data_IF_281008688721
#
_entry.id   IF_281008688721
#
_cell.length_a   1.000
_cell.length_b   1.000
_cell.length_c   1.000
_cell.angle_alpha   90.00
_cell.angle_beta   90.00
_cell.angle_gamma   90.00
#
_symmetry.space_group_name_H-M   'P 1'
#
loop_
_entity.id
_entity.type
_entity.pdbx_description
1 polymer ?
#
# COMPACT_ATOMS: atom_id res chain seq x y z
N UNK A 1 -6.38 22.67 16.49
CA UNK A 1 -6.29 22.21 14.68
C UNK A 1 -5.50 20.91 14.88
N UNK A 2 -4.25 21.35 15.87
CA UNK A 2 -3.38 19.73 15.60
C UNK A 2 -3.85 18.21 16.32
N UNK A 3 -4.54 18.47 17.18
CA UNK A 3 -5.13 16.90 17.88
C UNK A 3 -6.43 16.64 17.01
N UNK A 4 -7.06 17.18 16.13
CA UNK A 4 -7.91 17.10 15.24
C UNK A 4 -7.52 16.41 13.76
N UNK A 5 -6.29 16.98 13.44
CA UNK A 5 -5.25 16.54 12.55
C UNK A 5 -4.79 15.05 12.61
N UNK A 6 -4.41 15.33 13.80
CA UNK A 6 -3.30 14.10 14.00
C UNK A 6 -4.79 13.02 14.63
N UNK A 7 -5.81 13.04 14.07
CA UNK A 7 -6.84 11.92 14.21
C UNK A 7 -7.07 11.03 12.65
N UNK A 8 -6.62 12.06 12.04
CA UNK A 8 -6.90 11.87 10.34
C UNK A 8 -5.24 11.40 9.72
N UNK A 9 -4.48 11.11 10.14
CA UNK A 9 -2.52 11.09 9.80
C UNK A 9 -2.45 10.34 8.49
N UNK A 10 -3.18 9.87 7.50
CA UNK A 10 -2.71 9.04 6.51
C UNK A 10 -3.95 9.30 5.62
N UNK A 11 -4.95 10.03 5.28
CA UNK A 11 -6.04 9.82 4.28
C UNK A 11 -6.98 11.09 4.52
N UNK A 12 -7.18 11.39 3.61
CA UNK A 12 -7.83 12.62 3.86
C UNK A 12 -9.36 12.68 4.49
N UNK A 13 -9.76 12.88 5.58
CA UNK A 13 -11.04 12.80 5.72
C UNK A 13 -11.64 13.26 5.04
N UNK A 14 -13.48 12.64 4.43
CA UNK A 14 -14.34 13.30 4.07
C UNK A 14 -15.01 14.23 5.11
N UNK A 15 -15.57 15.06 4.58
CA UNK A 15 -16.51 16.31 4.77
C UNK A 15 -17.56 14.84 6.13
N UNK A 16 -18.00 14.61 5.94
CA UNK A 16 -18.97 13.51 7.01
C UNK A 16 -18.20 13.05 8.03
N UNK A 17 -17.15 12.40 7.76
CA UNK A 17 -16.02 11.72 9.03
C UNK A 17 -15.60 12.64 10.07
N UNK A 18 -15.28 14.28 9.62
CA UNK A 18 -15.01 15.18 9.93
C UNK A 18 -16.15 15.67 11.07
N UNK A 19 -17.53 15.88 10.02
CA UNK A 19 -18.61 16.31 11.06
C UNK A 19 -18.88 15.15 12.06
N UNK A 20 -18.53 14.27 12.01
CA UNK A 20 -19.10 12.97 12.77
C UNK A 20 -18.19 13.49 14.02
N UNK A 21 -17.16 13.27 13.58
CA UNK A 21 -15.75 13.59 14.98
C UNK A 21 -16.54 14.76 15.25
N UNK A 22 -16.42 16.04 14.99
CA UNK A 22 -16.50 17.33 15.83
C UNK A 22 -18.30 16.97 16.33
N UNK A 23 -19.04 16.49 16.17
CA UNK A 23 -20.62 16.41 16.94
C UNK A 23 -20.35 15.31 18.20
N UNK A 24 -18.79 14.16 17.92
CA UNK A 24 -18.41 13.32 19.25
C UNK A 24 -17.96 14.31 20.11
N UNK A 25 -17.07 15.38 20.23
CA UNK A 25 -15.94 16.13 20.88
C UNK A 25 -17.08 16.87 22.08
N UNK A 26 -18.21 17.28 21.65
CA UNK A 26 -19.22 17.93 22.67
C UNK A 26 -18.77 19.79 22.82
N UNK A 27 -18.05 19.88 22.40
CA UNK A 27 -17.10 21.43 22.36
C UNK A 27 -18.37 22.07 21.76
N UNK A 28 -18.41 23.40 22.67
CA UNK A 28 -19.40 24.49 22.66
C UNK A 28 -18.96 25.72 22.29
N UNK A 29 -17.66 26.10 22.22
CA UNK A 29 -17.57 27.31 22.07
C UNK A 29 -15.95 27.24 20.82
N UNK A 30 -15.53 28.04 20.02
CA UNK A 30 -14.16 27.83 19.12
C UNK A 30 -14.31 26.62 18.37
N UNK A 31 -15.41 25.99 17.96
CA UNK A 31 -15.56 24.69 17.37
C UNK A 31 -14.88 24.85 16.04
N UNK A 32 -14.24 24.15 15.14
CA UNK A 32 -13.36 24.19 13.94
C UNK A 32 -14.28 24.10 12.86
N UNK A 33 -14.20 24.69 11.74
CA UNK A 33 -15.52 24.42 10.83
C UNK A 33 -15.35 22.82 9.67
N UNK A 34 -16.12 22.14 9.25
CA UNK A 34 -15.42 21.35 8.65
C UNK A 34 -14.31 21.84 7.83
N UNK A 35 -14.48 22.53 6.79
CA UNK A 35 -13.42 23.26 6.17
C UNK A 35 -12.16 23.91 6.13
N UNK A 36 -12.25 24.74 7.47
CA UNK A 36 -11.40 24.51 8.61
C UNK A 36 -10.04 23.48 8.48
N UNK A 37 -11.00 22.46 9.09
CA UNK A 37 -10.60 21.04 8.99
C UNK A 37 -9.32 20.62 7.98
N UNK A 38 -10.36 20.47 6.82
CA UNK A 38 -9.88 19.81 5.45
C UNK A 38 -9.02 20.70 4.87
N UNK A 39 -9.19 22.06 5.05
CA UNK A 39 -8.05 22.69 4.33
C UNK A 39 -6.62 22.72 5.60
N UNK A 40 -6.64 23.11 6.66
CA UNK A 40 -5.83 22.86 7.50
C UNK A 40 -4.73 21.29 7.26
N UNK A 41 -6.32 20.19 7.39
CA UNK A 41 -5.09 19.09 6.94
C UNK A 41 -4.46 19.13 5.54
N UNK A 42 -5.10 19.22 4.62
CA UNK A 42 -3.98 19.57 3.08
C UNK A 42 -2.95 20.58 3.97
N UNK A 43 -3.31 21.48 4.00
CA UNK A 43 -1.51 22.28 4.49
C UNK A 43 -0.46 21.59 5.57
N UNK A 44 -1.40 20.65 5.83
CA UNK A 44 -0.03 19.50 7.08
C UNK A 44 0.32 18.49 6.91
N UNK A 45 0.03 18.09 5.93
CA UNK A 45 0.38 16.91 4.62
C UNK A 45 1.74 17.35 4.61
N UNK A 46 2.75 16.90 4.89
CA UNK A 46 3.97 17.18 5.10
C UNK A 46 4.28 16.65 3.76
N UNK A 47 4.77 17.28 2.54
CA UNK A 47 5.56 16.52 1.31
C UNK A 47 6.56 15.91 1.49
N UNK A 48 5.91 14.85 0.99
CA UNK A 48 7.04 12.98 1.13
C UNK A 48 8.45 14.02 1.06
N UNK A 49 9.33 13.74 1.57
CA UNK A 49 10.90 14.51 0.77
C UNK A 49 10.99 13.86 0.01
N UNK A 50 11.47 14.91 -1.11
CA UNK A 50 12.19 13.92 -2.62
C UNK A 50 13.34 12.95 -2.25
N UNK A 51 13.77 12.97 -1.27
CA UNK A 51 14.54 12.03 -0.57
C UNK A 51 13.80 10.60 -0.45
N UNK A 52 12.73 10.57 0.26
CA UNK A 52 12.11 9.03 0.71
C UNK A 52 11.43 8.59 -0.73
N UNK A 53 11.18 9.80 -1.88
CA UNK A 53 10.62 9.02 -3.10
C UNK A 53 11.60 8.06 -4.24
N UNK A 54 12.46 9.04 -4.12
CA UNK A 54 13.95 8.29 -4.60
C UNK A 54 14.23 7.19 -4.34
N UNK A 55 14.23 6.71 -3.08
CA UNK A 55 14.88 5.78 -2.08
C UNK A 55 13.47 4.36 -2.38
N UNK A 56 12.58 4.98 -2.36
CA UNK A 56 11.43 3.94 -2.69
C UNK A 56 11.32 3.75 -4.09
N UNK A 57 12.20 4.28 -5.08
CA UNK A 57 12.20 3.92 -6.80
C UNK A 57 13.04 3.25 -6.47
N UNK A 58 14.56 3.95 -5.97
CA UNK A 58 15.67 3.30 -6.01
C UNK A 58 15.64 1.34 -6.02
N UNK A 59 14.90 1.20 -4.67
CA UNK A 59 14.22 -0.16 -3.95
C UNK A 59 13.23 -0.83 -4.83
N UNK A 60 11.95 0.02 -5.58
CA UNK A 60 11.68 -1.05 -6.39
C UNK A 60 12.07 -1.40 -7.72
N UNK A 61 12.99 -0.61 -8.48
CA UNK A 61 13.98 -0.44 -9.15
C UNK A 61 14.57 -1.50 -9.22
N UNK A 62 15.81 -1.68 -8.29
CA UNK A 62 16.50 -2.72 -8.03
C UNK A 62 16.25 -3.88 -7.36
N UNK A 63 14.44 -4.27 -6.35
CA UNK A 63 14.19 -5.31 -5.55
C UNK A 63 14.76 -5.68 -4.56
N UNK A 64 15.28 -4.54 -4.07
CA UNK A 64 16.92 -4.87 -3.12
C UNK A 64 15.67 -3.57 -1.84
N UNK A 65 15.52 -4.65 -1.05
CA UNK A 65 14.46 -4.56 0.41
C UNK A 65 14.86 -4.61 1.49
N UNK A 66 15.24 -4.07 2.34
CA UNK A 66 16.28 -4.52 3.55
C UNK A 66 15.36 -4.64 4.64
N UNK A 67 16.08 -5.61 5.18
CA UNK A 67 15.31 -6.23 6.80
C UNK A 67 14.10 -7.55 6.64
N UNK A 68 14.17 -7.84 5.16
CA UNK A 68 12.83 -8.69 4.63
C UNK A 68 13.69 -10.16 4.18
N UNK A 69 12.94 -11.53 4.47
CA UNK A 69 13.65 -13.19 3.71
C UNK A 69 11.75 -13.50 3.65
N UNK A 70 12.50 -14.56 2.72
CA UNK A 70 11.44 -15.17 2.31
C UNK A 70 12.11 -16.78 3.08
N UNK A 71 11.33 -17.38 3.55
CA UNK A 71 11.45 -18.90 4.64
C UNK A 71 10.37 -19.44 4.53
N UNK A 72 10.71 -20.59 4.52
CA UNK A 72 9.81 -21.94 4.43
C UNK A 72 8.55 -21.86 6.00
N UNK A 73 7.48 -22.07 5.04
CA UNK A 73 6.48 -22.37 6.50
C UNK A 73 5.96 -23.52 6.67
N UNK A 74 5.78 -24.78 7.20
CA UNK A 74 5.17 -25.97 6.88
C UNK A 74 3.74 -25.68 6.80
N UNK A 75 2.99 -24.75 7.48
CA UNK A 75 1.85 -24.83 6.71
C UNK A 75 1.43 -23.89 5.63
N UNK A 76 1.91 -23.13 5.50
CA UNK A 76 1.62 -21.88 4.66
C UNK A 76 2.32 -21.95 3.08
N UNK A 77 3.28 -22.61 3.05
CA UNK A 77 4.60 -22.40 2.14
C UNK A 77 5.46 -21.58 2.66
N UNK A 78 5.97 -20.63 1.15
CA UNK A 78 6.85 -19.38 1.47
C UNK A 78 6.21 -18.63 2.13
N UNK A 79 6.76 -17.66 3.06
CA UNK A 79 6.34 -16.28 3.86
C UNK A 79 7.40 -15.37 3.60
N UNK A 80 6.99 -14.39 3.44
CA UNK A 80 8.25 -12.97 4.15
C UNK A 80 8.23 -12.96 6.06
N UNK A 81 8.97 -13.08 6.37
CA UNK A 81 9.53 -12.25 7.84
C UNK A 81 10.54 -10.92 7.73
N UNK A 82 10.34 -10.10 8.76
CA UNK A 82 11.28 -8.96 9.14
C UNK A 82 12.14 -9.41 9.91
N UNK A 83 13.63 -8.95 9.39
CA UNK A 83 14.68 -8.96 9.99
C UNK A 83 15.02 -7.94 10.65
N UNK A 84 14.51 -6.76 10.91
CA UNK A 84 14.55 -5.54 11.79
C UNK A 84 13.50 -5.23 11.72
N UNK A 85 13.69 -4.23 12.81
CA UNK A 85 11.85 -3.39 13.18
C UNK A 85 11.64 -2.71 12.18
N UNK A 86 10.61 -2.66 11.99
CA UNK A 86 9.53 -1.42 10.89
C UNK A 86 9.07 -0.39 11.89
N UNK A 87 8.42 0.60 11.43
CA UNK A 87 7.68 1.67 12.20
C UNK A 87 6.52 1.60 11.25
N UNK A 88 5.58 2.18 12.18
CA UNK A 88 4.03 2.88 11.71
C UNK A 88 3.93 3.71 10.26
N UNK A 89 4.36 3.53 9.05
CA UNK A 89 4.46 4.39 8.15
C UNK A 89 5.54 4.21 7.34
N UNK A 90 6.61 3.21 7.31
CA UNK A 90 7.72 2.84 6.68
C UNK A 90 7.19 2.31 5.85
N UNK A 91 7.54 2.36 4.23
CA UNK A 91 7.06 1.09 2.88
C UNK A 91 8.37 -0.06 3.44
N UNK A 92 7.65 -1.13 2.97
CA UNK A 92 8.05 -2.42 3.53
C UNK A 92 8.56 -3.03 2.00
N UNK A 93 7.25 -3.26 0.77
CA UNK A 93 7.91 -3.30 -0.57
C UNK A 93 6.90 -3.03 -1.31
N UNK A 94 7.39 -3.12 -2.33
CA UNK A 94 6.17 -2.92 -3.63
C UNK A 94 5.90 -4.17 -3.60
N UNK A 95 4.38 -4.39 -4.45
CA UNK A 95 3.82 -5.67 -5.47
C UNK A 95 4.39 -5.41 -6.22
N UNK A 96 5.18 -6.87 -6.79
CA UNK A 96 6.10 -6.34 -8.16
C UNK A 96 5.87 -7.24 -9.28
N UNK A 97 4.99 -6.05 -10.29
CA UNK A 97 5.33 -6.94 -11.80
C UNK A 97 4.46 -5.76 -12.23
N UNK A 98 4.25 -6.52 -13.90
CA UNK A 98 3.26 -5.48 -14.94
C UNK A 98 2.11 -5.03 -14.67
N UNK A 99 1.76 -3.73 -14.47
CA UNK A 99 0.51 -3.26 -14.41
C UNK A 99 -0.27 -3.53 -15.67
N UNK A 100 -1.37 -4.28 -15.65
CA UNK A 100 -2.27 -4.83 -16.85
C UNK A 100 -4.19 -4.71 -16.29
N UNK A 101 -4.89 -4.32 -17.21
CA UNK A 101 -6.10 -3.74 -17.35
C UNK A 101 -7.07 -4.84 -16.22
N UNK A 102 -7.61 -4.47 -15.26
CA UNK A 102 -8.93 -5.82 -14.88
C UNK A 102 -8.99 -6.71 -15.51
N UNK A 103 -9.90 -6.21 -16.89
CA UNK A 103 -10.16 -7.03 -17.54
C UNK A 103 -9.31 -7.98 -18.17
N UNK A 104 -8.56 -7.85 -18.40
CA UNK A 104 -7.05 -8.95 -18.64
C UNK A 104 -6.71 -9.42 -16.99
N UNK A 105 -6.59 -9.21 -16.12
CA UNK A 105 -5.81 -9.67 -14.75
C UNK A 105 -7.54 -11.02 -14.80
N UNK A 106 -8.73 -10.86 -14.84
CA UNK A 106 -9.88 -11.53 -14.36
C UNK A 106 -9.70 -12.36 -15.67
N UNK A 107 -9.06 -12.46 -16.82
CA UNK A 107 -8.85 -13.48 -18.18
C UNK A 107 -8.25 -14.20 -17.16
N UNK A 108 -6.60 -13.99 -17.25
CA UNK A 108 -5.55 -14.59 -16.79
C UNK A 108 -6.11 -15.41 -15.41
N UNK A 109 -6.66 -14.79 -14.54
CA UNK A 109 -7.38 -15.76 -13.13
C UNK A 109 -8.55 -16.84 -13.00
N UNK A 110 -8.99 -16.42 -14.26
CA UNK A 110 -10.10 -17.95 -15.10
C UNK A 110 -9.40 -18.72 -16.03
N UNK A 111 -8.19 -18.49 -16.43
CA UNK A 111 -7.07 -19.64 -16.86
C UNK A 111 -6.24 -20.23 -16.41
N UNK A 112 -6.16 -20.06 -14.56
CA UNK A 112 -5.33 -20.27 -13.97
C UNK A 112 -5.99 -21.96 -13.84
N UNK A 113 -5.07 -22.71 -13.63
CA UNK A 113 -5.27 -24.26 -12.86
C UNK A 113 -6.31 -24.16 -11.82
N UNK A 114 -6.95 -25.71 -11.64
CA UNK A 114 -7.41 -25.58 -10.08
C UNK A 114 -6.90 -26.29 -9.43
N UNK A 115 -6.46 -25.04 -8.05
CA UNK A 115 -5.16 -25.23 -7.47
C UNK A 115 -3.69 -24.26 -7.58
N UNK A 116 -4.09 -23.73 -8.37
CA UNK A 116 -2.81 -22.89 -8.70
C UNK A 116 -2.72 -21.76 -7.97
N UNK A 117 -1.63 -21.57 -7.39
CA UNK A 117 -1.28 -20.29 -6.73
C UNK A 117 -1.64 -18.66 -8.01
N UNK A 118 -2.64 -17.94 -7.26
CA UNK A 118 -2.96 -16.68 -8.04
C UNK A 118 -1.85 -15.60 -7.49
N UNK A 119 -1.12 -15.02 -8.49
CA UNK A 119 -0.49 -13.67 -8.13
C UNK A 119 -1.02 -12.37 -8.55
N UNK A 120 -2.18 -12.18 -8.29
CA UNK A 120 -2.62 -11.08 -9.25
C UNK A 120 -3.14 -9.84 -7.57
N UNK A 121 -2.80 -8.62 -8.19
CA UNK A 121 -3.33 -7.47 -7.08
C UNK A 121 -4.02 -6.97 -8.20
N UNK A 122 -5.32 -6.80 -8.17
CA UNK A 122 -6.62 -5.72 -8.22
C UNK A 122 -6.54 -4.44 -7.32
N UNK A 123 -6.81 -3.16 -8.20
CA UNK A 123 -6.72 -1.98 -7.48
C UNK A 123 -7.26 -0.99 -8.33
N UNK A 124 -7.77 0.44 -7.70
CA UNK A 124 -8.28 1.62 -8.46
C UNK A 124 -6.82 2.28 -8.36
N UNK A 125 -6.64 2.89 -9.89
CA UNK A 125 -5.75 4.05 -9.61
C UNK A 125 -6.56 5.64 -9.43
N UNK A 126 -6.08 6.58 -9.23
CA UNK A 126 -6.45 7.98 -9.13
C UNK A 126 -7.62 8.18 -10.20
N UNK A 127 -7.87 7.58 -11.09
CA UNK A 127 -8.97 8.23 -11.70
C UNK A 127 -9.84 6.53 -11.78
N UNK A 128 -10.07 6.01 -10.68
CA UNK A 128 -10.93 4.95 -10.53
C UNK A 128 -11.09 4.08 -11.07
N UNK A 129 -9.98 3.98 -12.39
CA UNK A 129 -9.71 2.93 -13.22
C UNK A 129 -9.41 1.60 -12.67
N UNK A 130 -10.11 0.74 -13.05
CA UNK A 130 -9.64 -0.69 -12.36
C UNK A 130 -8.35 -1.55 -13.24
N UNK A 131 -7.30 -1.72 -12.70
CA UNK A 131 -5.87 -2.20 -12.67
C UNK A 131 -5.92 -3.39 -12.15
N UNK A 132 -4.64 -4.32 -12.51
CA UNK A 132 -3.98 -5.36 -12.11
C UNK A 132 -2.41 -5.41 -12.00
N UNK A 133 -1.77 -5.39 -10.95
CA UNK A 133 -0.51 -6.21 -11.10
C UNK A 133 -0.60 -7.35 -11.42
N UNK A 134 0.20 -7.75 -12.34
CA UNK A 134 0.18 -9.29 -12.51
C UNK A 134 1.87 -9.98 -12.39
N UNK A 135 1.79 -10.47 -11.17
CA UNK A 135 3.19 -10.96 -10.61
C UNK A 135 3.52 -12.43 -10.60
N UNK A 136 2.67 -13.32 -11.29
CA UNK A 136 2.77 -14.67 -11.43
C UNK A 136 4.21 -15.24 -12.09
N UNK A 137 4.52 -14.41 -13.24
CA UNK A 137 5.98 -15.20 -13.69
C UNK A 137 6.79 -14.57 -12.67
N UNK A 138 7.96 -15.78 -12.35
CA UNK A 138 8.85 -15.34 -12.13
C UNK A 138 10.04 -16.83 -11.84
N UNK A 139 11.19 -16.06 -12.52
CA UNK A 139 11.66 -14.57 -12.19
C UNK A 139 10.88 -13.38 -13.13
N UNK A 140 10.98 -12.17 -12.62
CA UNK A 140 10.11 -11.08 -13.76
C UNK A 140 11.58 -10.63 -14.48
N UNK A 141 10.89 -10.23 -16.04
CA UNK A 141 11.68 -9.97 -16.73
C UNK A 141 12.56 -8.76 -16.46
N UNK A 142 12.31 -7.91 -15.59
CA UNK A 142 13.11 -7.05 -15.45
C UNK A 142 14.25 -7.23 -14.21
N UNK A 143 14.04 -8.46 -13.65
CA UNK A 143 15.00 -8.48 -12.80
C UNK A 143 15.24 -10.60 -12.81
N UNK A 144 15.89 -10.76 -14.19
CA UNK A 144 16.24 -11.86 -14.37
C UNK A 144 17.07 -13.24 -13.38
N UNK A 145 17.70 -12.54 -12.67
CA UNK A 145 18.50 -12.78 -11.57
C UNK A 145 18.09 -13.12 -10.38
N UNK A 146 16.36 -12.57 -9.85
CA UNK A 146 16.26 -12.54 -8.51
C UNK A 146 15.10 -13.97 -8.46
N UNK A 147 15.16 -14.99 -7.63
CA UNK A 147 14.07 -15.94 -7.60
C UNK A 147 12.57 -16.20 -7.28
N UNK A 148 12.03 -14.56 -6.79
CA UNK A 148 11.27 -13.97 -6.59
C UNK A 148 11.29 -12.37 -6.03
N UNK A 149 10.35 -11.74 -6.04
CA UNK A 149 10.15 -10.43 -5.48
C UNK A 149 9.28 -10.93 -3.92
N UNK A 150 9.18 -10.13 -3.29
CA UNK A 150 8.72 -10.34 -1.73
C UNK A 150 7.46 -9.93 -1.97
N UNK A 151 6.85 -8.88 -2.63
CA UNK A 151 5.15 -8.62 -1.93
C UNK A 151 4.40 -9.53 -2.31
N UNK A 152 4.66 -10.61 -3.61
CA UNK A 152 4.02 -11.83 -3.75
C UNK A 152 3.64 -12.95 -3.09
N UNK A 153 5.12 -12.44 -1.94
CA UNK A 153 5.21 -13.93 -1.03
C UNK A 153 4.64 -13.62 0.63
N UNK A 154 3.99 -11.77 0.46
CA UNK A 154 3.38 -11.29 2.19
C UNK A 154 2.38 -12.19 2.07
N UNK A 155 2.30 -13.26 3.06
CA UNK A 155 0.81 -13.79 3.43
C UNK A 155 -0.40 -13.01 4.35
N UNK A 156 -1.53 -13.64 3.79
CA UNK A 156 -2.90 -12.75 3.74
C UNK A 156 -3.47 -13.17 5.67
N UNK A 157 -3.85 -11.82 5.91
CA UNK A 157 -4.29 -11.96 7.47
C UNK A 157 -5.23 -11.13 7.27
N UNK A 158 -6.65 -11.97 7.28
CA UNK A 158 -7.78 -10.57 8.19
C UNK A 158 -8.01 -10.44 9.02
N UNK A 159 -7.60 -11.58 10.45
CA UNK A 159 -7.74 -11.34 11.74
C UNK A 159 -6.66 -10.19 11.84
N UNK A 160 -5.41 -10.36 12.06
CA UNK A 160 -4.53 -9.36 12.49
C UNK A 160 -3.96 -9.05 11.57
N UNK A 161 -3.99 -8.35 10.33
CA UNK A 161 -2.92 -7.58 9.34
C UNK A 161 -2.00 -6.35 10.22
N UNK A 162 -0.90 -6.75 9.55
CA UNK A 162 0.03 -5.41 10.33
C UNK A 162 0.74 -4.45 9.10
N UNK A 163 0.45 -4.93 7.92
CA UNK A 163 0.10 -3.99 6.29
C UNK A 163 -1.27 -3.75 6.00
N UNK A 164 -0.23 -2.48 5.35
CA UNK A 164 -1.70 -1.78 4.54
C UNK A 164 -0.86 -1.90 3.09
N UNK A 165 -1.53 -1.64 2.15
CA UNK A 165 -1.67 -1.25 0.33
C UNK A 165 -2.15 0.21 0.58
N UNK A 166 -0.73 0.98 -0.38
CA UNK A 166 -0.79 2.13 -0.72
C UNK A 166 -0.29 2.33 -1.87
N UNK A 167 -1.40 3.51 -2.89
CA UNK A 167 -0.74 3.68 -4.28
C UNK A 167 0.42 4.81 -4.19
N UNK A 168 1.23 5.09 -4.52
CA UNK A 168 2.00 5.72 -4.47
C UNK A 168 2.48 6.26 -6.31
N UNK A 169 2.59 7.18 -6.47
CA UNK A 169 3.31 7.37 -7.81
C UNK A 169 4.15 8.48 -7.88
N UNK A 170 5.31 7.88 -8.45
CA UNK A 170 6.56 8.87 -8.81
C UNK A 170 6.48 9.34 -9.90
N UNK A 171 6.35 10.96 -10.15
CA UNK A 171 6.53 11.23 -11.10
C UNK A 171 8.02 11.42 -11.61
N UNK A 172 8.30 10.85 -12.78
CA UNK A 172 9.57 10.64 -13.69
C UNK A 172 9.78 12.44 -13.60
#
# INVERSE_FOLDING_TARGET
MDVIIAHYKHEKPTPSQVQSYLNRQGWLKQVPTVEDILLYWEASEKPKSDATDRRIQHLTNTQQWPGLAVVDDPVKGEKVVTLQDFKKGDYICDYHGPVISAKEGDRLMRSMEQNEMGYLYFFLDRGNKRLCIYAQNVPCSCHSDLPTTYGRKINHSRKRPNLRPTSQIFLK
#
